data_IF_854348389263
#
_entry.id   IF_854348389263
#
_cell.length_a   1.000
_cell.length_b   1.000
_cell.length_c   1.000
_cell.angle_alpha   90.00
_cell.angle_beta   90.00
_cell.angle_gamma   90.00
#
_symmetry.space_group_name_H-M   'P 1'
#
loop_
_entity.id
_entity.type
_entity.pdbx_description
1 polymer ?
#
# COMPACT_ATOMS: atom_id res chain seq x y z
N UNK A 1 8.15 11.09 15.46
CA UNK A 1 6.94 10.31 15.43
C UNK A 1 6.93 9.59 14.36
N UNK A 2 6.43 8.43 15.18
CA UNK A 2 6.45 7.25 14.51
C UNK A 2 4.79 6.40 14.24
N UNK A 3 3.94 7.52 15.06
CA UNK A 3 2.82 7.02 15.45
C UNK A 3 1.27 7.89 14.43
N UNK A 4 1.90 8.99 14.11
CA UNK A 4 0.91 9.75 13.20
C UNK A 4 1.22 9.55 11.67
N UNK A 5 0.27 8.94 10.74
CA UNK A 5 0.48 9.66 9.06
C UNK A 5 -0.37 10.10 8.95
N UNK A 6 -0.16 11.89 9.67
CA UNK A 6 -0.91 12.73 9.51
C UNK A 6 -2.50 13.04 9.72
N UNK A 7 -3.29 13.39 9.06
CA UNK A 7 -4.55 13.92 9.11
C UNK A 7 -5.36 12.81 8.54
N UNK A 8 -5.41 12.24 7.94
CA UNK A 8 -6.22 10.70 7.40
C UNK A 8 -5.60 9.88 7.83
N UNK A 9 -4.36 9.57 8.40
CA UNK A 9 -3.60 8.29 8.66
C UNK A 9 -2.86 7.33 7.51
N UNK A 10 -3.41 8.27 6.10
CA UNK A 10 -2.73 7.39 4.98
C UNK A 10 -1.88 8.26 4.58
N UNK A 11 -1.46 9.64 4.61
CA UNK A 11 -0.48 10.66 3.44
C UNK A 11 1.01 10.01 3.81
N UNK A 12 1.19 9.23 4.76
CA UNK A 12 2.40 8.41 4.56
C UNK A 12 2.36 7.29 2.83
N UNK A 13 1.44 6.47 3.42
CA UNK A 13 1.02 5.62 2.36
C UNK A 13 1.06 5.99 0.91
N UNK A 14 -0.23 7.33 0.69
CA UNK A 14 -0.67 7.90 -0.41
C UNK A 14 0.65 8.18 -1.14
N UNK A 15 1.71 8.92 -0.74
CA UNK A 15 3.19 9.47 -0.92
C UNK A 15 3.54 7.75 -1.11
N UNK A 16 3.89 6.94 -0.55
CA UNK A 16 4.75 6.02 -0.68
C UNK A 16 4.53 5.29 -2.49
N UNK A 17 2.99 5.61 -2.27
CA UNK A 17 2.59 4.35 -3.43
C UNK A 17 2.73 5.55 -4.86
N UNK A 18 2.72 6.78 -4.38
CA UNK A 18 2.82 7.95 -5.49
C UNK A 18 4.58 7.76 -6.10
N UNK A 19 5.11 7.60 -5.01
CA UNK A 19 7.05 7.91 -5.32
C UNK A 19 7.30 6.91 -5.78
N UNK A 20 6.86 5.38 -5.38
CA UNK A 20 7.84 3.76 -5.05
C UNK A 20 7.63 3.55 -6.75
N UNK A 21 7.17 3.67 -7.63
CA UNK A 21 7.14 3.12 -8.69
C UNK A 21 8.98 3.89 -9.76
N UNK A 22 8.89 5.10 -9.35
CA UNK A 22 9.91 5.54 -9.71
C UNK A 22 11.60 4.61 -9.10
N UNK A 23 11.60 4.24 -8.10
CA UNK A 23 12.52 3.71 -7.52
C UNK A 23 12.69 2.30 -7.58
N UNK A 24 11.71 1.20 -8.32
CA UNK A 24 11.72 -0.16 -8.70
C UNK A 24 11.69 -0.35 -9.92
N UNK A 25 12.56 -1.39 -10.19
CA UNK A 25 12.83 -1.98 -11.16
C UNK A 25 11.47 -2.42 -12.29
N UNK A 26 11.31 -2.81 -12.87
CA UNK A 26 10.38 -3.88 -13.86
C UNK A 26 9.84 -4.77 -12.57
N UNK A 27 8.61 -5.36 -12.75
CA UNK A 27 7.90 -6.44 -12.03
C UNK A 27 8.47 -6.57 -9.98
N UNK A 28 9.01 -4.91 -9.94
CA UNK A 28 9.47 -5.07 -8.46
C UNK A 28 8.23 -4.68 -7.72
N UNK A 29 8.33 -4.62 -6.15
CA UNK A 29 7.23 -4.82 -5.75
C UNK A 29 7.39 -3.61 -4.69
N UNK A 30 6.03 -3.48 -4.11
CA UNK A 30 5.86 -2.74 -2.78
C UNK A 30 4.67 -3.51 -1.96
N UNK A 31 5.60 -3.35 -0.61
CA UNK A 31 4.92 -3.92 0.60
C UNK A 31 4.67 -3.52 1.93
N UNK A 32 3.42 -2.55 2.10
CA UNK A 32 2.85 -1.78 2.82
C UNK A 32 2.14 -2.59 3.97
N UNK A 33 2.56 -2.41 5.23
CA UNK A 33 1.45 -2.38 6.48
C UNK A 33 0.29 -1.76 6.75
N UNK A 34 -0.77 -2.28 6.78
CA UNK A 34 -1.90 -1.53 6.90
C UNK A 34 -2.91 -2.14 8.62
N UNK A 35 -3.38 -1.00 8.68
CA UNK A 35 -4.25 -1.23 9.90
C UNK A 35 -5.68 -2.33 9.11
N UNK A 36 -6.39 -2.52 10.03
CA UNK A 36 -7.42 -4.03 9.29
C UNK A 36 -8.34 -3.24 9.43
N UNK A 37 -8.63 -1.92 9.44
CA UNK A 37 -10.02 -1.43 8.23
C UNK A 37 -9.60 -0.40 7.02
N UNK A 38 -8.71 -0.10 6.53
CA UNK A 38 -7.81 0.39 5.59
C UNK A 38 -7.54 -0.47 4.06
N UNK A 39 -7.37 -1.80 4.17
CA UNK A 39 -6.88 -2.82 3.23
C UNK A 39 -7.72 -2.12 1.58
N UNK A 40 -9.33 -1.76 1.77
CA UNK A 40 -9.79 -1.38 0.89
C UNK A 40 -9.27 0.08 0.14
N UNK A 41 -8.91 1.09 0.98
CA UNK A 41 -8.98 2.24 0.68
C UNK A 41 -7.33 2.18 -0.05
N UNK A 42 -6.43 1.67 0.77
CA UNK A 42 -5.02 1.49 0.00
C UNK A 42 -5.24 0.45 -1.27
N UNK A 43 -5.79 -0.26 -1.28
CA UNK A 43 -6.44 -1.18 -2.70
C UNK A 43 -6.33 -0.39 -3.57
N UNK A 44 -7.45 0.46 -3.41
CA UNK A 44 -8.13 1.79 -4.80
C UNK A 44 -7.14 2.94 -4.80
N UNK A 45 -6.41 3.25 -3.52
CA UNK A 45 -5.64 4.06 -4.23
C UNK A 45 -4.16 2.99 -5.22
N UNK A 46 -3.82 2.48 -4.85
CA UNK A 46 -2.90 1.40 -5.50
C UNK A 46 -3.23 1.11 -7.50
N UNK A 47 -4.77 1.08 -7.30
CA UNK A 47 -5.71 0.78 -8.38
C UNK A 47 -5.53 2.13 -9.13
N UNK A 48 -5.32 2.77 -8.16
CA UNK A 48 -6.03 4.34 -9.61
C UNK A 48 -4.27 4.76 -9.89
N UNK A 49 -3.02 3.76 -9.51
CA UNK A 49 -2.24 4.13 -10.31
C UNK A 49 -1.86 3.54 -11.16
N UNK A 50 -1.65 4.25 -12.43
CA UNK A 50 -1.14 3.23 -13.63
C UNK A 50 -0.21 2.50 -13.81
N UNK A 51 0.75 3.09 -12.75
CA UNK A 51 2.09 2.60 -12.89
C UNK A 51 2.06 0.98 -11.68
N UNK A 52 1.22 0.87 -11.31
CA UNK A 52 1.44 -0.75 -10.54
C UNK A 52 -0.05 -1.55 -11.67
N UNK A 53 0.58 -2.65 -11.91
CA UNK A 53 0.19 -3.86 -12.67
C UNK A 53 -0.62 -4.70 -11.74
N UNK A 54 -0.51 -4.97 -10.60
CA UNK A 54 -1.10 -5.84 -10.01
C UNK A 54 -1.18 -4.91 -7.99
N UNK A 55 -2.28 -5.60 -7.35
CA UNK A 55 -2.81 -5.18 -6.31
C UNK A 55 -3.29 -6.65 -5.31
N UNK A 56 -2.31 -7.21 -4.26
CA UNK A 56 -3.43 -8.52 -3.25
C UNK A 56 -3.01 -7.64 -1.83
N UNK A 57 -3.90 -8.31 -1.24
CA UNK A 57 -4.20 -7.92 -0.05
C UNK A 57 -3.52 -9.44 0.37
N UNK A 58 -2.86 -9.20 1.88
CA UNK A 58 -2.36 -10.56 2.61
C UNK A 58 -2.64 -10.27 3.74
N UNK A 59 -3.57 -11.46 4.51
CA UNK A 59 -3.87 -11.15 5.97
C UNK A 59 -2.69 -11.96 6.84
N UNK A 60 -2.74 -11.42 7.94
CA UNK A 60 -1.63 -12.46 8.74
C UNK A 60 -2.04 -13.66 9.59
N UNK A 61 -1.32 -14.02 10.49
CA UNK A 61 -1.83 -15.64 10.86
C UNK A 61 -2.85 -15.46 11.58
N UNK A 62 -3.91 -14.44 11.69
CA UNK A 62 -5.40 -14.32 12.49
C UNK A 62 -5.88 -14.14 11.49
N UNK A 63 -5.76 -14.31 10.28
CA UNK A 63 -6.65 -14.15 9.00
C UNK A 63 -7.40 -12.76 9.08
N UNK A 64 -6.29 -11.68 9.28
CA UNK A 64 -6.71 -10.19 9.26
C UNK A 64 -5.87 -9.52 8.41
N UNK A 65 -6.63 -8.67 7.64
CA UNK A 65 -5.83 -7.68 6.35
C UNK A 65 -4.98 -6.86 6.45
N UNK A 66 -3.85 -7.08 6.52
CA UNK A 66 -2.36 -6.60 7.54
C UNK A 66 -1.52 -6.49 6.04
N UNK A 67 -1.37 -6.55 4.98
CA UNK A 67 -0.77 -6.20 3.88
C UNK A 67 -0.91 -5.71 2.88
N UNK A 68 -0.95 -4.45 1.95
CA UNK A 68 -0.73 -4.70 0.21
C UNK A 68 0.36 -4.93 -0.02
N UNK A 69 0.57 -6.08 -0.84
CA UNK A 69 1.62 -6.35 -1.96
C UNK A 69 1.05 -5.57 -3.51
N UNK A 70 1.87 -4.83 -4.07
CA UNK A 70 1.60 -3.91 -5.06
C UNK A 70 2.68 -3.89 -5.95
N UNK A 71 2.25 -4.82 -7.14
CA UNK A 71 3.47 -4.60 -8.43
C UNK A 71 3.76 -3.52 -9.36
N UNK A 72 4.60 -3.44 -9.66
CA UNK A 72 5.10 -2.40 -10.61
C UNK A 72 5.11 -3.04 -11.92
#
# INVERSE_FOLDING_TARGET
>A
MALFAGCSGLDIIQRLIADTPEFLKPEGKLMLEISHNQSQQVQDLVNSNPAYTACNIIPDLSGIDRFILATV
#
